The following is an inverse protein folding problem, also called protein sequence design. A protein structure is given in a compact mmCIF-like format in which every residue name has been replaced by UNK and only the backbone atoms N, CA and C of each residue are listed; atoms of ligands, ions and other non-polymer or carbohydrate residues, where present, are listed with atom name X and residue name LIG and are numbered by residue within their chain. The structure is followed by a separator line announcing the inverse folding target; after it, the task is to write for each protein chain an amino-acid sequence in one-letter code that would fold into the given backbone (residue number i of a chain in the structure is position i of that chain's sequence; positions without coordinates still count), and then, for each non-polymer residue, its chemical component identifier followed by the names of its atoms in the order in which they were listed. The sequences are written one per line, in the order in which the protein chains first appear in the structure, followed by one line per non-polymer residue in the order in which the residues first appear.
data_IF_261923713434
#
_entry.id   IF_261923713434
#
_cell.length_a   1.000
_cell.length_b   1.000
_cell.length_c   1.000
_cell.angle_alpha   90.00
_cell.angle_beta   90.00
_cell.angle_gamma   90.00
#
_symmetry.space_group_name_H-M   'P 1'
#
loop_
_entity.id
_entity.type
_entity.pdbx_description
1 polymer ?
#
# COMPACT_ATOMS: atom_id res chain seq x y z
N UNK A 1 -6.03 17.66 -18.61
CA UNK A 1 -4.28 18.07 -18.11
C UNK A 1 -4.07 18.55 -17.05
N UNK A 2 -4.26 18.20 -15.88
CA UNK A 2 -4.12 18.85 -14.16
C UNK A 2 -3.43 17.95 -13.42
N UNK A 3 -3.93 17.05 -13.41
CA UNK A 3 -2.97 15.75 -12.87
C UNK A 3 -1.43 16.34 -12.03
N UNK A 4 -0.86 16.33 -13.18
CA UNK A 4 0.59 16.84 -13.13
C UNK A 4 1.39 18.00 -12.24
N UNK A 5 0.35 18.94 -12.22
CA UNK A 5 0.84 20.00 -11.39
C UNK A 5 0.65 20.12 -10.10
N UNK A 6 -0.47 19.70 -9.63
CA UNK A 6 -0.78 19.51 -8.15
C UNK A 6 0.51 18.59 -7.63
N UNK A 7 0.62 17.18 -7.99
CA UNK A 7 1.57 15.69 -7.54
C UNK A 7 2.62 16.92 -7.45
N UNK A 8 3.31 17.68 -8.55
CA UNK A 8 4.83 18.42 -8.52
C UNK A 8 4.87 19.36 -7.15
N UNK A 9 3.76 19.96 -7.28
CA UNK A 9 3.60 21.28 -6.11
C UNK A 9 4.06 20.32 -4.60
N UNK A 10 3.13 19.35 -4.25
CA UNK A 10 3.07 18.64 -3.50
C UNK A 10 4.58 17.88 -2.97
N UNK A 11 4.85 17.46 -3.92
CA UNK A 11 6.46 16.89 -3.62
C UNK A 11 7.31 18.61 -3.74
N UNK A 12 7.54 19.07 -4.15
CA UNK A 12 8.18 20.69 -3.61
C UNK A 12 8.25 20.71 -2.24
N UNK A 13 6.92 20.80 -1.90
CA UNK A 13 6.47 21.31 -0.24
C UNK A 13 6.92 20.42 0.92
N UNK A 14 6.65 18.84 0.07
CA UNK A 14 7.38 17.95 1.22
C UNK A 14 9.13 17.46 1.34
N UNK A 15 9.87 17.75 0.47
CA UNK A 15 10.54 17.98 0.37
C UNK A 15 10.94 18.95 1.18
N UNK A 16 10.78 20.32 1.26
CA UNK A 16 10.63 21.17 1.91
C UNK A 16 10.65 20.92 3.19
N UNK A 17 9.75 20.27 3.90
CA UNK A 17 8.92 20.15 5.07
C UNK A 17 9.99 19.12 5.76
N UNK A 18 10.86 17.93 4.70
CA UNK A 18 11.70 16.96 5.57
C UNK A 18 12.74 17.56 5.66
N UNK A 19 13.19 18.66 4.87
CA UNK A 19 14.06 19.54 5.28
C UNK A 19 14.49 20.46 6.63
N UNK A 20 13.44 20.92 6.40
CA UNK A 20 12.92 21.40 7.92
C UNK A 20 13.31 20.56 9.20
N UNK A 21 12.32 19.57 8.80
CA UNK A 21 12.62 18.51 10.18
C UNK A 21 13.84 18.03 10.42
N UNK A 22 14.82 17.81 9.04
CA UNK A 22 16.17 16.82 9.48
C UNK A 22 16.72 18.24 10.55
N UNK A 23 16.88 19.28 10.62
CA UNK A 23 18.01 20.43 11.21
C UNK A 23 17.00 20.33 12.51
N UNK A 24 16.11 20.01 12.62
CA UNK A 24 15.42 19.89 13.81
C UNK A 24 15.80 18.70 14.88
N UNK A 25 16.06 17.81 13.73
CA UNK A 25 16.17 16.22 14.62
C UNK A 25 18.09 16.18 14.99
N UNK A 26 19.13 16.99 13.91
CA UNK A 26 19.88 17.51 14.51
C UNK A 26 20.27 18.31 16.04
N UNK A 27 19.05 18.82 16.01
CA UNK A 27 19.27 18.91 17.29
C UNK A 27 18.43 18.68 18.76
N UNK A 28 18.46 17.21 18.18
CA UNK A 28 17.86 16.71 19.65
C UNK A 28 16.85 16.77 20.27
N UNK A 29 15.05 17.69 19.39
CA UNK A 29 14.20 17.97 19.68
C UNK A 29 13.56 16.49 20.10
N UNK A 30 12.72 16.59 20.79
CA UNK A 30 12.08 15.46 21.21
C UNK A 30 10.26 15.18 19.95
N UNK A 31 9.48 14.17 19.88
CA UNK A 31 8.58 14.11 19.41
C UNK A 31 7.31 14.75 19.40
N UNK A 32 6.83 15.29 20.49
CA UNK A 32 5.98 15.98 21.10
C UNK A 32 6.04 17.54 20.83
N UNK A 33 7.67 17.74 20.88
CA UNK A 33 8.20 19.11 20.73
C UNK A 33 8.18 19.02 18.74
N UNK A 34 8.23 18.66 18.28
CA UNK A 34 8.66 18.50 16.83
C UNK A 34 6.88 18.86 16.55
N UNK A 35 5.57 18.21 16.27
CA UNK A 35 4.47 18.16 16.74
C UNK A 35 3.92 19.33 16.82
N UNK A 36 4.06 19.97 17.47
CA UNK A 36 3.96 21.10 18.65
C UNK A 36 4.21 22.65 17.64
N UNK A 37 5.65 22.27 16.93
CA UNK A 37 6.12 23.03 16.31
C UNK A 37 6.13 23.29 14.86
N UNK A 38 5.95 21.67 14.29
CA UNK A 38 6.05 21.55 12.70
C UNK A 38 5.04 20.64 12.62
N UNK A 39 3.74 20.79 12.79
CA UNK A 39 2.89 19.88 12.60
C UNK A 39 2.38 20.29 11.23
N UNK A 40 2.26 21.69 10.59
CA UNK A 40 2.16 21.57 9.40
C UNK A 40 2.93 20.68 8.02
N UNK A 41 4.30 20.67 8.31
CA UNK A 41 5.07 20.07 7.94
C UNK A 41 5.09 18.78 8.15
N UNK A 42 4.75 17.95 8.78
CA UNK A 42 4.24 16.90 9.13
C UNK A 42 3.20 16.53 8.51
N UNK A 43 2.01 16.90 8.31
CA UNK A 43 0.50 16.81 7.31
C UNK A 43 1.35 17.24 5.91
N UNK A 44 1.87 17.56 5.43
CA UNK A 44 2.29 18.03 4.37
C UNK A 44 3.19 16.48 3.93
N UNK A 45 3.62 16.07 5.13
CA UNK A 45 4.50 14.85 4.81
C UNK A 45 3.63 13.75 4.36
N UNK A 46 2.69 13.88 5.54
CA UNK A 46 1.60 12.38 5.64
C UNK A 46 0.63 12.91 4.16
N UNK A 47 0.37 13.87 3.64
CA UNK A 47 -0.57 14.10 2.34
C UNK A 47 0.22 13.44 0.91
N UNK A 48 1.73 14.12 1.43
CA UNK A 48 2.60 13.49 0.24
C UNK A 48 2.49 12.10 -0.16
N UNK A 49 2.66 11.36 1.06
CA UNK A 49 2.62 9.62 1.67
C UNK A 49 1.64 9.30 1.38
N UNK A 50 0.93 9.64 1.04
CA UNK A 50 -0.72 9.68 0.96
C UNK A 50 -0.94 9.39 -0.41
N UNK A 51 -0.69 9.96 -1.32
CA UNK A 51 -0.73 10.56 -2.95
C UNK A 51 -0.91 9.45 -3.49
N UNK A 52 -0.40 8.51 -3.40
CA UNK A 52 -0.52 7.32 -4.18
C UNK A 52 -1.12 5.96 -3.33
N UNK A 53 -2.22 5.72 -4.20
CA UNK A 53 -3.34 4.31 -3.78
C UNK A 53 -2.87 3.55 -4.56
N UNK A 54 -2.96 2.03 -3.92
CA UNK A 54 -2.87 0.94 -4.59
C UNK A 54 -4.33 0.61 -5.02
N UNK A 55 -4.54 0.77 -6.00
CA UNK A 55 -6.25 0.58 -6.43
C UNK A 55 -6.50 -1.11 -6.50
N UNK A 56 -5.24 -1.43 -6.81
CA UNK A 56 -5.49 -2.85 -7.06
C UNK A 56 -4.25 -3.78 -6.42
N UNK A 57 -4.39 -5.10 -5.73
CA UNK A 57 -2.70 -5.68 -5.23
C UNK A 57 -3.06 -6.88 -4.42
N UNK A 58 -2.07 -7.25 -4.01
CA UNK A 58 -1.74 -8.75 -3.60
C UNK A 58 -0.68 -8.21 -2.17
N UNK A 59 -1.42 -8.35 -0.78
CA UNK A 59 -0.60 -8.46 0.07
C UNK A 59 -0.37 -10.23 0.35
N UNK A 60 0.91 -10.50 1.14
CA UNK A 60 1.48 -11.98 0.65
C UNK A 60 2.23 -12.39 2.01
N UNK A 61 1.80 -12.98 2.96
CA UNK A 61 2.33 -13.25 4.17
C UNK A 61 3.86 -14.18 3.71
N UNK A 62 4.89 -13.26 4.27
CA UNK A 62 5.94 -13.82 3.90
C UNK A 62 6.76 -15.22 4.33
N UNK A 63 5.58 -15.45 6.01
CA UNK A 63 6.17 -17.07 6.51
C UNK A 63 5.30 -17.87 5.49
N UNK A 64 3.92 -17.92 5.20
CA UNK A 64 3.46 -19.10 4.92
C UNK A 64 2.41 -19.18 3.00
N UNK A 65 2.87 -17.65 2.85
CA UNK A 65 2.48 -17.49 1.46
C UNK A 65 0.41 -17.54 1.48
N UNK A 66 -0.14 -17.40 2.37
CA UNK A 66 -1.08 -16.94 2.28
C UNK A 66 -1.30 -15.62 1.97
N UNK A 67 -2.18 -15.10 0.81
CA UNK A 67 -2.30 -14.14 0.40
C UNK A 67 -3.57 -13.04 0.32
N UNK A 68 -4.20 -12.02 0.21
CA UNK A 68 -5.36 -11.18 0.37
C UNK A 68 -5.45 -10.18 -0.79
N UNK A 69 -6.07 -9.98 -1.89
CA UNK A 69 -6.53 -8.70 -2.83
C UNK A 69 -6.99 -7.92 -2.46
N UNK A 70 -5.72 -6.88 -3.05
CA UNK A 70 -6.84 -5.22 -2.47
C UNK A 70 -7.50 -5.17 -4.20
N UNK A 71 -8.64 -4.43 -4.03
CA UNK A 71 -9.42 -3.67 -5.08
C UNK A 71 -9.98 -4.91 -5.59
N UNK A 72 -10.10 -6.17 -5.53
CA UNK A 72 -10.76 -7.11 -6.14
C UNK A 72 -12.58 -6.79 -6.05
N UNK A 73 -13.09 -6.05 -4.76
CA UNK A 73 -15.05 -5.61 -4.79
C UNK A 73 -14.60 -4.00 -4.98
N UNK A 74 -13.95 -3.44 -4.21
CA UNK A 74 -13.65 -2.15 -3.95
C UNK A 74 -12.28 -1.66 -4.13
N UNK A 75 -11.88 -0.64 -5.13
CA UNK A 75 -10.71 -0.20 -5.64
C UNK A 75 -10.29 0.22 -3.91
N UNK A 76 -8.84 -0.04 -3.96
CA UNK A 76 -7.97 0.41 -2.90
C UNK A 76 -7.91 -0.12 -1.36
N UNK A 77 -9.57 -1.32 -1.12
CA UNK A 77 -9.63 -2.02 -0.08
C UNK A 77 -9.00 -3.31 0.03
N UNK A 78 -8.43 -3.52 1.00
CA UNK A 78 -7.52 -4.93 1.14
C UNK A 78 -8.92 -5.95 1.56
N UNK A 79 -9.35 -7.14 0.94
CA UNK A 79 -9.96 -8.12 1.50
C UNK A 79 -9.52 -9.10 2.33
N UNK A 80 -9.11 -9.05 4.01
CA UNK A 80 -8.68 -9.60 4.60
C UNK A 80 -9.57 -10.78 5.67
N UNK A 81 -10.51 -11.40 4.55
CA UNK A 81 -11.50 -12.92 5.19
C UNK A 81 -10.60 -13.59 5.55
N UNK A 82 -11.00 -14.54 6.66
CA UNK A 82 -10.87 -15.74 7.17
C UNK A 82 -11.01 -16.61 5.78
N UNK A 83 -10.24 -17.99 5.57
CA UNK A 83 -10.45 -19.28 4.35
C UNK A 83 -11.88 -18.92 4.45
N UNK A 84 -12.71 -19.72 5.53
CA UNK A 84 -14.24 -19.81 5.21
C UNK A 84 -15.02 -18.74 4.85
N UNK A 85 -14.60 -18.04 4.90
CA UNK A 85 -15.26 -16.65 3.77
C UNK A 85 -14.80 -16.59 2.79
N UNK A 86 -13.97 -16.97 2.56
CA UNK A 86 -13.47 -16.92 0.46
C UNK A 86 -14.28 -17.37 -0.32
N UNK A 87 -14.54 -16.88 -1.15
CA UNK A 87 -15.30 -17.11 -2.38
C UNK A 87 -13.97 -17.64 -3.46
N UNK A 88 -14.19 -19.41 -3.88
CA UNK A 88 -12.89 -19.55 -4.44
C UNK A 88 -12.85 -19.11 -5.43
N UNK A 89 -14.05 -18.75 -6.57
CA UNK A 89 -14.27 -18.85 -7.85
C UNK A 89 -13.66 -17.06 -7.82
N UNK A 90 -14.04 -16.34 -7.04
CA UNK A 90 -13.61 -14.89 -6.99
C UNK A 90 -11.92 -14.97 -7.03
N UNK A 91 -11.88 -15.47 -6.11
CA UNK A 91 -10.31 -15.17 -5.63
C UNK A 91 -8.97 -16.26 -6.90
N UNK A 92 -10.00 -16.93 -7.27
CA UNK A 92 -8.92 -17.50 -8.53
C UNK A 92 -9.23 -16.84 -9.68
N UNK A 93 -10.26 -15.83 -10.19
CA UNK A 93 -10.30 -15.07 -11.85
C UNK A 93 -9.50 -13.65 -11.08
N UNK A 94 -9.11 -13.55 -9.88
CA UNK A 94 -8.34 -12.39 -9.53
C UNK A 94 -6.43 -12.85 -9.83
N UNK A 95 -6.48 -14.21 -9.20
CA UNK A 95 -5.30 -14.61 -9.49
C UNK A 95 -5.05 -14.76 -10.92
N UNK A 96 -6.07 -15.18 -11.99
CA UNK A 96 -6.26 -15.05 -13.38
C UNK A 96 -5.85 -13.77 -14.18
N UNK A 97 -6.60 -12.80 -13.68
CA UNK A 97 -6.74 -11.32 -14.17
C UNK A 97 -5.09 -10.76 -14.08
N UNK A 98 -4.40 -10.96 -12.87
CA UNK A 98 -3.45 -10.94 -12.87
C UNK A 98 -1.98 -11.74 -12.79
N UNK A 99 -1.87 -13.05 -13.41
CA UNK A 99 -1.43 -13.55 -13.56
C UNK A 99 -0.11 -13.45 -13.83
N UNK A 100 0.43 -12.84 -15.05
CA UNK A 100 1.32 -11.72 -15.34
C UNK A 100 2.17 -11.22 -14.25
N UNK A 101 1.87 -10.93 -13.08
CA UNK A 101 2.29 -10.09 -11.73
C UNK A 101 2.30 -10.99 -10.93
N UNK A 102 1.45 -11.75 -10.32
CA UNK A 102 1.16 -12.33 -9.30
C UNK A 102 2.84 -13.26 -9.29
N UNK A 103 3.43 -13.30 -8.11
CA UNK A 103 4.54 -14.17 -7.63
C UNK A 103 4.42 -15.95 -8.00
N UNK A 104 5.33 -16.45 -8.69
CA UNK A 104 5.08 -18.05 -9.28
C UNK A 104 4.66 -18.69 -7.99
N UNK A 105 5.47 -18.51 -6.71
CA UNK A 105 5.07 -19.19 -5.59
C UNK A 105 2.92 -19.52 -4.91
N UNK A 106 2.69 -17.99 -4.84
CA UNK A 106 1.64 -17.88 -5.30
C UNK A 106 0.29 -18.62 -6.08
N UNK A 107 0.91 -18.47 -7.48
CA UNK A 107 0.08 -19.05 -8.19
C UNK A 107 -0.05 -20.86 -8.29
N UNK A 108 1.15 -21.27 -7.49
CA UNK A 108 1.60 -22.80 -7.33
C UNK A 108 0.93 -23.12 -5.68
N UNK A 109 0.88 -22.57 -5.07
CA UNK A 109 1.28 -22.54 -3.64
C UNK A 109 0.58 -21.79 -2.71
N UNK A 110 0.02 -20.61 -2.85
CA UNK A 110 -1.11 -19.86 -2.64
C UNK A 110 -1.87 -20.36 -1.75
N UNK A 111 -2.14 -19.68 -0.25
CA UNK A 111 -3.09 -19.73 0.82
C UNK A 111 -4.30 -19.09 0.42
N UNK A 112 -5.88 -19.08 0.30
CA UNK A 112 -6.27 -20.89 0.62
C UNK A 112 -5.89 -21.02 -1.07
N UNK A 113 -6.25 -20.53 -1.83
CA UNK A 113 -6.68 -21.00 -2.85
C UNK A 113 -5.17 -20.80 -3.91
N UNK A 114 -4.93 -20.89 -5.05
CA UNK A 114 -3.95 -21.27 -6.32
C UNK A 114 -4.64 -22.01 -7.48
N UNK A 115 -3.90 -20.96 -8.45
CA UNK A 115 -3.66 -22.00 -9.93
C UNK A 115 -3.85 -23.27 -10.16
N UNK A 116 -3.12 -23.67 -9.61
CA UNK A 116 -2.28 -24.86 -9.90
C UNK A 116 -2.69 -26.25 -8.95
N UNK A 117 -3.70 -25.72 -7.97
CA UNK A 117 -4.47 -27.16 -7.10
C UNK A 117 -5.81 -26.87 -8.04
N UNK A 118 -6.01 -26.68 -8.80
CA UNK A 118 -7.26 -26.44 -9.63
C UNK A 118 -7.91 -28.07 -10.46
N UNK A 119 -6.61 -29.08 -10.06
CA UNK A 119 -7.57 -30.08 -10.35
C UNK A 119 -8.22 -31.27 -9.26
#
# INVERSE_FOLDING_TARGET
MTENSFSQVLLEEAVDALGKLIRVKEKGTSEREVLARFGGEVDTLYRYLNLVEVEEGLLVCGRCSRWYPIGSSVAAVPEMLPDNLRERGKDLDFLRKWEGKVPREILERGRPFNLRSQS
#
